data_IF_753824327714
#
_entry.id   IF_753824327714
#
_cell.length_a   1.000
_cell.length_b   1.000
_cell.length_c   1.000
_cell.angle_alpha   90.00
_cell.angle_beta   90.00
_cell.angle_gamma   90.00
#
_symmetry.space_group_name_H-M   'P 1'
#
loop_
_entity.id
_entity.type
_entity.pdbx_description
1 polymer ?
#
# COMPACT_ATOMS: atom_id res chain seq x y z
N UNK A 1 16.63 3.13 -5.82
CA UNK A 1 16.41 1.92 -4.70
C UNK A 1 15.34 0.56 -5.56
N UNK A 2 14.11 0.59 -5.60
CA UNK A 2 13.76 0.08 -6.17
C UNK A 2 12.40 1.14 -6.69
N UNK A 3 11.22 2.17 -5.96
CA UNK A 3 10.30 2.73 -6.49
C UNK A 3 10.58 4.15 -7.49
N UNK A 4 12.00 4.26 -6.68
CA UNK A 4 11.89 6.07 -6.94
C UNK A 4 13.15 6.37 -7.85
N UNK A 5 13.45 5.33 -8.49
CA UNK A 5 14.70 5.52 -9.11
C UNK A 5 15.97 5.80 -9.07
N UNK A 6 16.00 6.40 -7.48
CA UNK A 6 17.40 7.29 -6.69
C UNK A 6 18.64 5.72 -6.81
N UNK A 7 20.05 6.28 -7.26
CA UNK A 7 21.29 5.78 -6.91
C UNK A 7 21.62 6.29 -5.78
N UNK A 8 22.46 5.48 -4.75
CA UNK A 8 23.45 6.25 -3.76
C UNK A 8 24.42 5.12 -4.05
N UNK A 9 25.60 5.75 -4.06
CA UNK A 9 26.78 5.30 -4.68
C UNK A 9 27.48 5.05 -3.39
N UNK A 10 26.84 4.89 -1.99
CA UNK A 10 27.89 4.84 -0.76
C UNK A 10 26.54 4.77 -0.27
N UNK A 11 26.40 3.75 0.97
CA UNK A 11 25.41 3.22 1.51
C UNK A 11 26.16 3.36 3.05
N UNK A 12 26.24 4.27 4.34
CA UNK A 12 26.65 3.93 5.61
C UNK A 12 25.27 2.94 6.43
N UNK A 13 25.79 1.62 7.19
CA UNK A 13 25.31 1.38 8.03
C UNK A 13 25.35 1.63 9.33
N UNK A 14 25.27 2.75 10.38
CA UNK A 14 25.20 3.23 11.33
C UNK A 14 24.55 1.77 12.52
N UNK A 15 23.72 0.89 12.22
CA UNK A 15 22.99 0.07 13.10
C UNK A 15 24.04 -0.30 14.19
N UNK A 16 24.84 -0.41 14.27
CA UNK A 16 25.52 -1.22 15.10
C UNK A 16 26.73 -0.29 16.18
N UNK A 17 26.55 0.89 16.14
CA UNK A 17 26.80 1.99 17.07
C UNK A 17 26.12 1.99 18.24
N UNK A 18 27.13 1.55 19.16
CA UNK A 18 26.46 1.35 20.40
C UNK A 18 25.97 2.79 20.64
N UNK A 19 26.22 3.10 21.00
CA UNK A 19 25.64 4.97 21.03
C UNK A 19 24.30 5.82 20.78
N UNK A 20 24.68 4.55 19.15
CA UNK A 20 22.82 4.93 18.61
C UNK A 20 21.79 3.90 18.93
N UNK A 21 22.44 2.70 19.80
CA UNK A 21 21.29 1.99 20.51
C UNK A 21 21.16 2.17 21.87
N UNK A 22 21.60 3.31 22.13
CA UNK A 22 21.61 3.45 23.66
C UNK A 22 19.86 3.60 24.02
N UNK A 23 19.38 3.22 25.67
CA UNK A 23 18.32 3.67 26.02
C UNK A 23 18.32 4.08 27.51
N UNK A 24 18.20 5.83 27.67
CA UNK A 24 18.61 6.37 28.77
C UNK A 24 17.40 6.92 29.40
N UNK A 25 17.04 6.61 30.80
CA UNK A 25 16.63 7.19 31.74
C UNK A 25 17.18 8.31 32.26
N UNK A 26 16.45 9.86 31.84
CA UNK A 26 16.51 11.23 32.89
C UNK A 26 15.46 11.32 33.52
N UNK A 27 16.15 12.15 34.35
CA UNK A 27 15.02 13.10 35.46
C UNK A 27 13.98 13.91 34.36
N UNK A 28 14.20 14.29 33.30
CA UNK A 28 13.59 14.72 32.02
C UNK A 28 12.44 13.69 30.96
N UNK A 29 12.95 12.54 31.19
CA UNK A 29 12.58 11.48 30.42
C UNK A 29 13.20 10.33 29.76
N UNK A 30 12.89 9.33 28.39
CA UNK A 30 13.61 8.08 27.97
C UNK A 30 14.59 8.92 26.81
N UNK A 31 15.48 9.25 26.55
CA UNK A 31 17.00 9.62 25.44
C UNK A 31 16.27 7.63 24.90
N UNK A 32 16.18 7.88 23.59
CA UNK A 32 16.39 6.76 22.48
C UNK A 32 17.93 6.97 21.71
N UNK A 33 18.76 6.40 21.65
CA UNK A 33 19.67 6.34 20.45
C UNK A 33 19.24 5.78 19.09
N UNK A 34 19.11 6.83 17.83
CA UNK A 34 19.04 6.64 16.72
C UNK A 34 18.83 5.64 15.82
N UNK A 35 19.28 4.62 16.31
CA UNK A 35 18.98 3.29 15.36
C UNK A 35 18.17 2.40 16.54
N UNK A 36 18.12 3.05 17.50
CA UNK A 36 16.53 1.72 18.26
C UNK A 36 15.35 1.62 17.77
N UNK A 37 15.13 0.09 17.72
CA UNK A 37 14.06 0.11 16.86
C UNK A 37 12.90 0.28 17.38
N UNK A 38 11.72 0.55 16.52
CA UNK A 38 10.53 1.14 17.00
C UNK A 38 9.56 0.04 18.23
N UNK A 39 10.15 -1.22 17.82
CA UNK A 39 9.41 -2.56 18.67
C UNK A 39 10.18 -2.15 20.08
N UNK A 40 11.74 -2.12 20.14
CA UNK A 40 12.56 -1.90 21.48
C UNK A 40 11.89 -0.61 22.31
N UNK A 41 11.53 0.65 21.39
CA UNK A 41 11.07 1.27 22.00
C UNK A 41 9.63 1.63 22.19
N UNK A 42 8.71 0.52 21.38
CA UNK A 42 7.47 0.59 22.26
C UNK A 42 7.29 -0.85 23.53
N UNK A 43 8.00 -1.42 23.86
CA UNK A 43 8.47 -1.96 24.97
C UNK A 43 9.24 -1.08 26.16
N UNK A 44 9.73 -0.41 25.82
CA UNK A 44 10.52 0.35 26.60
C UNK A 44 9.58 1.28 27.11
N UNK A 45 8.73 2.04 26.31
CA UNK A 45 7.45 2.99 26.82
C UNK A 45 6.11 2.31 27.21
N UNK A 46 6.24 0.97 26.83
CA UNK A 46 4.93 0.02 27.74
C UNK A 46 5.52 0.00 29.15
N UNK A 47 6.43 -0.49 29.19
CA UNK A 47 7.49 -0.67 30.65
C UNK A 47 7.38 0.45 31.54
N UNK A 48 7.18 1.91 30.78
CA UNK A 48 7.65 2.91 31.55
C UNK A 48 5.97 3.44 31.76
N UNK A 49 5.29 3.66 30.94
CA UNK A 49 3.72 3.89 31.39
C UNK A 49 3.05 2.38 32.31
N UNK A 50 3.56 1.30 32.78
CA UNK A 50 3.07 0.43 33.35
C UNK A 50 3.81 0.57 34.69
N UNK A 51 4.82 1.63 34.98
CA UNK A 51 5.77 1.81 36.34
C UNK A 51 5.14 3.36 36.92
N UNK A 52 5.47 4.14 36.35
CA UNK A 52 5.33 5.88 36.80
C UNK A 52 3.86 5.91 36.71
N UNK A 53 3.87 6.95 37.37
CA UNK A 53 2.60 7.75 37.49
C UNK A 53 2.12 8.44 36.04
N UNK A 54 0.85 7.62 35.49
CA UNK A 54 0.83 8.67 34.67
C UNK A 54 0.24 10.02 34.01
N UNK A 55 0.74 10.80 34.92
CA UNK A 55 0.90 11.97 34.18
C UNK A 55 2.38 12.60 33.79
N UNK A 56 3.29 11.30 34.35
CA UNK A 56 4.80 11.64 33.28
C UNK A 56 4.95 10.62 31.65
N UNK A 57 3.29 10.07 32.29
CA UNK A 57 4.01 9.33 30.60
C UNK A 57 2.48 9.53 29.11
N UNK A 58 2.13 10.96 29.72
CA UNK A 58 1.16 10.96 28.89
C UNK A 58 1.69 10.90 27.10
N UNK A 59 3.04 11.66 27.01
CA UNK A 59 3.57 11.27 25.65
C UNK A 59 3.91 10.10 25.12
N UNK A 60 4.27 9.32 26.17
CA UNK A 60 4.74 7.56 26.20
C UNK A 60 3.37 7.29 25.73
N UNK A 61 2.20 7.35 26.42
CA UNK A 61 1.22 6.52 25.98
C UNK A 61 0.64 6.94 24.56
N UNK A 62 0.81 8.04 24.24
CA UNK A 62 0.45 8.57 22.71
C UNK A 62 1.36 8.29 21.74
N UNK A 63 2.33 8.18 22.17
CA UNK A 63 3.50 7.50 21.17
C UNK A 63 3.28 6.10 20.74
N UNK A 64 2.72 5.18 21.98
CA UNK A 64 2.36 3.88 21.77
C UNK A 64 1.28 3.57 21.20
N UNK A 65 0.17 4.97 21.38
CA UNK A 65 -1.07 4.60 20.42
C UNK A 65 -0.68 5.36 19.05
N UNK A 66 0.09 5.57 18.65
CA UNK A 66 0.68 6.05 16.91
C UNK A 66 1.68 4.95 16.61
N UNK A 67 2.27 4.48 17.06
CA UNK A 67 3.01 2.83 17.08
C UNK A 67 1.87 1.70 17.05
N UNK A 68 0.89 1.52 17.87
CA UNK A 68 -0.06 1.23 17.38
C UNK A 68 -0.52 0.84 15.96
N UNK A 69 -0.77 1.73 15.20
CA UNK A 69 -0.93 2.01 13.65
C UNK A 69 -0.31 2.20 12.73
N UNK A 70 1.29 1.88 13.93
CA UNK A 70 2.61 1.58 12.61
C UNK A 70 2.86 0.24 12.70
N UNK A 71 2.08 -0.86 12.66
CA UNK A 71 2.26 -2.03 13.43
C UNK A 71 2.32 -2.24 14.54
N UNK A 72 0.98 -2.87 15.45
CA UNK A 72 0.36 -3.18 17.01
C UNK A 72 1.66 -3.25 18.03
N UNK A 73 0.92 -2.80 19.26
CA UNK A 73 -0.63 -2.04 19.57
C UNK A 73 -0.44 -1.60 21.11
N UNK A 74 -0.99 -0.88 21.65
CA UNK A 74 -1.74 -0.37 22.81
C UNK A 74 -0.32 0.07 23.88
N UNK A 75 -1.26 1.23 25.22
CA UNK A 75 -2.18 1.77 25.08
C UNK A 75 -1.82 2.62 26.68
N UNK A 76 -2.37 4.21 26.64
CA UNK A 76 -3.01 5.10 27.93
C UNK A 76 -2.12 5.01 29.35
N UNK A 77 -2.37 6.52 29.89
CA UNK A 77 -2.92 7.55 30.01
C UNK A 77 -2.69 8.25 31.56
N UNK A 78 -2.76 9.57 31.71
CA UNK A 78 -3.60 10.68 32.59
C UNK A 78 -2.41 11.82 33.51
N UNK A 79 -2.50 12.93 32.83
CA UNK A 79 -2.83 14.00 33.58
C UNK A 79 -1.18 14.76 34.21
N UNK A 80 -0.44 15.40 33.41
CA UNK A 80 0.49 16.41 33.49
C UNK A 80 0.45 17.55 32.48
N UNK A 81 0.88 17.03 31.54
CA UNK A 81 0.66 18.10 29.79
C UNK A 81 -0.18 17.08 29.33
N UNK A 82 -1.73 17.23 28.91
CA UNK A 82 -2.29 16.59 27.68
C UNK A 82 -1.41 16.52 26.12
N UNK A 83 -1.65 14.89 26.13
CA UNK A 83 -1.09 14.86 24.93
C UNK A 83 -2.14 13.67 24.21
N UNK A 84 -2.60 14.01 23.14
CA UNK A 84 -3.35 12.71 22.15
C UNK A 84 -2.64 12.67 20.87
N UNK A 85 -2.76 11.81 19.83
CA UNK A 85 -2.82 11.74 18.33
C UNK A 85 -2.95 10.73 18.17
N UNK A 86 -3.90 10.75 16.75
CA UNK A 86 -5.00 10.42 15.80
C UNK A 86 -4.14 10.07 14.32
N UNK A 87 -4.98 9.17 14.00
CA UNK A 87 -4.97 8.41 12.13
C UNK A 87 -6.12 8.41 11.45
N UNK A 88 -5.84 9.21 10.22
CA UNK A 88 -7.40 8.35 9.49
C UNK A 88 -6.57 7.93 8.37
N UNK A 89 -6.69 6.44 7.79
CA UNK A 89 -6.19 5.97 6.65
C UNK A 89 -7.28 4.92 6.23
N UNK A 90 -7.46 4.54 4.25
CA UNK A 90 -8.31 3.52 3.88
C UNK A 90 -8.33 2.28 4.95
N UNK A 91 -7.26 1.65 5.25
CA UNK A 91 -7.64 0.63 6.41
C UNK A 91 -6.73 0.94 7.79
N UNK A 92 -7.29 0.36 8.53
CA UNK A 92 -6.53 0.73 10.02
C UNK A 92 -5.39 0.59 10.06
N UNK A 93 -5.27 -1.04 10.01
CA UNK A 93 -3.52 -1.19 9.91
C UNK A 93 -2.68 -1.41 8.83
N UNK A 94 -1.43 -1.50 8.76
CA UNK A 94 -0.53 -1.25 7.37
C UNK A 94 -0.79 0.00 6.46
N UNK A 95 -1.31 1.03 6.75
CA UNK A 95 -1.25 1.92 6.08
C UNK A 95 -1.27 3.59 6.19
N UNK A 96 -0.90 4.13 4.74
CA UNK A 96 -0.38 5.75 4.96
C UNK A 96 -1.72 6.55 5.40
N UNK A 97 -1.30 7.31 6.20
CA UNK A 97 -2.52 8.38 6.65
C UNK A 97 -2.82 9.29 5.67
N UNK A 98 -4.28 9.40 5.83
CA UNK A 98 -4.79 10.74 4.92
C UNK A 98 -4.46 11.74 5.24
N UNK A 99 -4.94 11.93 6.75
CA UNK A 99 -4.43 12.72 7.54
C UNK A 99 -4.34 12.28 9.30
N UNK A 100 -2.86 12.46 9.90
CA UNK A 100 -2.38 12.40 11.00
C UNK A 100 -1.84 13.44 11.67
N UNK A 101 -2.50 13.07 12.79
CA UNK A 101 -2.48 14.22 14.03
C UNK A 101 -1.59 14.33 15.71
N UNK A 102 -0.98 14.93 15.93
CA UNK A 102 -0.19 14.98 17.00
C UNK A 102 -0.88 16.32 17.75
N UNK A 103 -1.14 16.35 18.94
CA UNK A 103 -2.08 17.45 19.89
C UNK A 103 -1.45 17.39 21.26
N UNK A 104 -1.13 18.64 21.90
CA UNK A 104 -0.85 18.48 23.36
C UNK A 104 -0.99 19.85 23.71
N UNK A 105 -1.69 20.01 24.93
CA UNK A 105 -2.21 21.04 25.85
C UNK A 105 -1.74 20.74 27.06
N UNK A 106 -1.18 22.44 27.71
CA UNK A 106 -0.80 22.52 29.12
C UNK A 106 -2.15 23.62 29.33
N UNK A 107 -2.39 23.60 30.61
CA UNK A 107 -3.16 24.52 31.58
C UNK A 107 -2.43 25.64 32.49
N UNK A 108 -3.08 26.31 32.63
CA UNK A 108 -2.79 27.17 33.96
C UNK A 108 -3.27 26.30 35.09
N UNK A 109 -2.84 26.77 35.87
CA UNK A 109 -2.72 26.02 37.14
C UNK A 109 -4.18 25.85 38.08
N UNK A 110 -4.89 24.79 38.20
CA UNK A 110 -5.59 24.56 39.09
C UNK A 110 -7.00 25.38 37.78
N UNK A 111 -7.27 25.61 36.49
CA UNK A 111 -7.76 26.12 35.58
C UNK A 111 -7.91 25.49 34.24
N UNK A 112 -8.97 25.82 33.40
CA UNK A 112 -8.87 24.79 32.04
C UNK A 112 -8.83 26.34 31.05
N UNK A 113 -7.57 27.05 31.64
CA UNK A 113 -7.09 27.99 30.68
C UNK A 113 -6.30 27.51 30.07
N UNK A 114 -5.56 27.32 28.93
CA UNK A 114 -5.13 27.27 28.26
C UNK A 114 -3.51 28.68 28.09
N UNK A 115 -2.30 27.58 28.54
CA UNK A 115 -1.10 28.11 28.95
C UNK A 115 -0.07 28.01 27.36
N UNK A 116 -0.52 26.71 27.25
CA UNK A 116 0.22 26.33 25.94
C UNK A 116 -0.62 25.46 25.00
N UNK A 117 -0.61 25.37 23.54
CA UNK A 117 -1.06 24.44 22.74
C UNK A 117 -0.29 24.29 21.83
N UNK A 118 0.01 23.05 21.42
CA UNK A 118 0.47 22.45 19.55
C UNK A 118 -0.65 21.66 18.89
N UNK A 119 -0.52 21.71 17.51
CA UNK A 119 -1.14 21.18 16.77
C UNK A 119 -0.52 20.90 15.71
N UNK A 120 -0.01 19.49 15.87
CA UNK A 120 0.82 19.10 14.36
C UNK A 120 -0.36 17.96 13.48
N UNK A 121 0.13 18.58 11.96
CA UNK A 121 -1.21 17.62 10.75
C UNK A 121 -0.23 17.03 9.81
N UNK A 122 0.29 16.08 9.60
CA UNK A 122 0.52 15.04 8.74
C UNK A 122 -0.27 15.10 7.26
N UNK A 123 0.09 14.72 6.03
CA UNK A 123 -1.12 14.75 5.19
C UNK A 123 -1.62 15.93 4.76
N UNK A 124 -1.37 17.09 4.88
CA UNK A 124 -1.90 18.46 5.08
C UNK A 124 -1.05 19.21 3.81
N UNK A 125 0.31 19.04 4.02
CA UNK A 125 1.28 19.95 2.94
C UNK A 125 2.33 18.55 2.70
N UNK A 126 3.58 18.63 1.70
CA UNK A 126 4.64 18.16 1.63
C UNK A 126 5.37 17.65 2.74
N UNK A 127 5.24 18.28 3.88
CA UNK A 127 5.65 17.78 4.56
C UNK A 127 4.94 17.84 5.99
N UNK A 128 5.18 17.53 7.19
CA UNK A 128 4.35 17.59 8.64
C UNK A 128 4.06 19.29 9.08
N UNK A 129 2.99 19.79 8.68
CA UNK A 129 2.86 21.46 9.44
C UNK A 129 2.43 21.49 10.70
N UNK A 130 2.56 23.09 11.54
CA UNK A 130 1.94 22.99 12.39
C UNK A 130 0.92 23.86 12.41
N UNK A 131 -0.24 24.21 12.51
CA UNK A 131 -0.97 25.07 13.34
C UNK A 131 -0.88 26.06 14.18
N UNK A 132 -0.29 27.11 13.49
CA UNK A 132 0.37 28.23 14.46
C UNK A 132 -0.12 29.25 14.59
N UNK A 133 -0.96 29.79 13.96
CA UNK A 133 -1.73 31.24 13.62
C UNK A 133 -3.12 30.54 14.92
N UNK A 134 -3.74 29.25 14.33
CA UNK A 134 -4.66 28.55 15.44
C UNK A 134 -4.15 28.26 17.10
N UNK A 135 -3.07 27.76 17.16
CA UNK A 135 -2.07 27.89 18.37
C UNK A 135 -2.54 29.17 19.34
N UNK A 136 -2.08 29.64 18.62
CA UNK A 136 -1.51 31.26 19.06
C UNK A 136 -3.29 31.61 19.14
N UNK A 137 -4.09 32.06 18.98
CA UNK A 137 -5.53 32.10 18.93
C UNK A 137 -6.21 31.79 19.66
N UNK A 138 -5.81 30.88 20.54
CA UNK A 138 -6.07 29.67 21.52
C UNK A 138 -5.58 29.60 23.12
N UNK A 139 -4.66 30.27 23.09
CA UNK A 139 -3.47 30.02 24.00
C UNK A 139 -4.36 31.59 24.89
N UNK A 140 -4.63 31.66 26.16
CA UNK A 140 -5.51 32.41 26.97
C UNK A 140 -6.81 32.18 26.97
N UNK A 141 -7.32 31.02 26.41
CA UNK A 141 -8.71 31.03 26.38
C UNK A 141 -9.23 29.65 27.46
N UNK A 142 -10.71 30.06 27.54
CA UNK A 142 -11.59 28.41 28.25
C UNK A 142 -11.61 27.71 27.68
N UNK A 143 -11.27 26.46 28.22
CA UNK A 143 -11.65 24.70 27.37
C UNK A 143 -12.86 25.31 27.39
N UNK A 144 -14.14 25.34 26.58
CA UNK A 144 -15.01 25.78 26.28
C UNK A 144 -15.82 25.76 24.62
N UNK A 145 -16.97 25.49 24.65
CA UNK A 145 -17.46 25.40 23.03
C UNK A 145 -17.45 26.71 22.22
N UNK A 146 -16.79 28.01 23.02
CA UNK A 146 -16.38 29.05 22.02
C UNK A 146 -14.95 29.04 21.49
N UNK A 147 -14.50 28.05 22.59
CA UNK A 147 -12.80 27.97 22.13
C UNK A 147 -12.74 26.76 20.71
N UNK A 148 -13.75 25.29 21.08
CA UNK A 148 -14.25 24.52 19.98
C UNK A 148 -14.15 25.27 18.54
N UNK A 149 -15.42 26.48 18.39
CA UNK A 149 -15.60 27.03 17.43
C UNK A 149 -14.86 28.02 16.90
N UNK A 150 -13.88 29.34 17.64
CA UNK A 150 -12.28 29.90 17.19
C UNK A 150 -11.83 28.47 16.42
N UNK A 151 -11.83 27.60 17.23
CA UNK A 151 -10.35 26.39 16.80
C UNK A 151 -10.97 25.97 15.40
N UNK A 152 -12.32 25.26 15.73
CA UNK A 152 -12.70 24.73 14.10
C UNK A 152 -12.70 25.79 13.14
N UNK A 153 -13.08 26.98 13.41
CA UNK A 153 -13.06 28.40 12.05
C UNK A 153 -11.28 28.71 11.50
N UNK A 154 -10.57 28.87 12.79
CA UNK A 154 -9.26 28.78 12.44
C UNK A 154 -8.44 27.43 11.93
N UNK A 155 -8.88 26.66 12.28
CA UNK A 155 -8.29 25.83 11.49
C UNK A 155 -8.79 25.47 9.82
N UNK A 156 -10.10 25.83 9.63
CA UNK A 156 -10.54 25.75 8.37
C UNK A 156 -10.00 26.72 7.28
N UNK A 157 -9.23 28.04 7.80
CA UNK A 157 -9.02 28.59 7.18
C UNK A 157 -7.17 28.37 7.15
N UNK A 158 -6.95 27.90 7.92
CA UNK A 158 -5.42 27.74 7.80
C UNK A 158 -4.43 26.43 7.86
N UNK A 159 -6.11 25.51 7.31
CA UNK A 159 -5.66 23.98 7.13
C UNK A 159 -6.47 24.23 5.72
N UNK A 160 -5.89 25.19 4.84
CA UNK A 160 -6.30 25.03 3.31
C UNK A 160 -5.85 24.50 2.26
N UNK A 161 -5.87 23.93 1.25
CA UNK A 161 -5.47 22.67 0.33
C UNK A 161 -5.81 23.46 -0.84
N UNK A 162 -5.32 23.37 -2.22
CA UNK A 162 -5.67 23.51 -3.45
C UNK A 162 -6.12 22.76 -4.29
N UNK A 163 -7.53 22.62 -5.00
CA UNK A 163 -7.98 21.12 -5.50
C UNK A 163 -7.16 20.41 -6.43
N UNK A 164 -6.25 20.78 -6.98
CA UNK A 164 -5.31 19.78 -7.14
C UNK A 164 -3.89 19.26 -6.22
N UNK A 165 -4.46 19.09 -4.80
CA UNK A 165 -3.18 18.96 -4.03
C UNK A 165 -3.07 17.45 -3.87
N UNK A 166 -2.13 16.97 -4.48
CA UNK A 166 -1.80 15.49 -4.58
C UNK A 166 -2.23 14.49 -3.39
N UNK A 167 -2.83 13.62 -3.79
CA UNK A 167 -3.50 12.60 -2.84
C UNK A 167 -5.20 12.76 -2.46
N UNK A 168 -5.54 14.07 -3.38
CA UNK A 168 -7.06 14.24 -3.77
C UNK A 168 -7.84 14.58 -2.38
N UNK A 169 -8.81 13.71 -1.99
CA UNK A 169 -9.77 13.58 -1.04
C UNK A 169 -9.63 14.98 -0.30
N UNK A 170 -9.53 16.22 -0.84
CA UNK A 170 -9.48 17.63 -0.65
C UNK A 170 -10.19 18.24 0.93
N UNK A 171 -11.63 17.58 0.35
CA UNK A 171 -12.96 18.48 1.57
C UNK A 171 -12.78 17.81 2.81
N UNK A 172 -12.53 15.81 2.29
CA UNK A 172 -12.32 15.28 2.92
C UNK A 172 -10.65 15.26 4.49
N UNK A 173 -9.98 15.72 3.84
CA UNK A 173 -8.65 16.28 4.67
C UNK A 173 -8.89 16.96 5.08
N UNK A 174 -9.50 18.37 4.70
CA UNK A 174 -9.99 19.66 5.11
C UNK A 174 -10.64 19.13 6.83
N UNK A 175 -11.70 18.37 6.73
CA UNK A 175 -12.82 18.24 7.31
C UNK A 175 -12.32 17.21 8.46
N UNK A 176 -11.14 16.37 8.42
CA UNK A 176 -10.48 15.66 9.08
C UNK A 176 -9.61 16.36 10.13
N UNK A 177 -8.90 17.57 9.81
CA UNK A 177 -8.22 18.53 10.90
C UNK A 177 -9.42 18.86 12.29
N UNK A 178 -10.49 19.34 11.61
CA UNK A 178 -11.32 19.55 12.32
C UNK A 178 -12.26 18.58 13.12
N UNK A 179 -12.43 17.14 13.15
CA UNK A 179 -12.60 16.49 13.82
C UNK A 179 -11.97 15.81 14.42
N UNK A 180 -10.87 15.75 13.75
CA UNK A 180 -9.63 15.46 14.95
C UNK A 180 -9.51 15.81 16.25
N UNK A 181 -9.43 17.74 15.91
CA UNK A 181 -9.73 18.54 16.74
C UNK A 181 -10.71 18.21 17.61
N UNK A 182 -11.59 18.10 17.14
CA UNK A 182 -13.16 18.15 18.18
C UNK A 182 -12.76 16.38 18.78
N UNK A 183 -12.19 16.15 18.66
CA UNK A 183 -11.59 14.53 19.59
C UNK A 183 -10.91 14.94 20.51
N UNK A 184 -9.60 15.85 20.33
CA UNK A 184 -8.85 16.28 21.23
C UNK A 184 -9.94 17.47 22.26
N UNK A 185 -10.44 18.27 22.01
CA UNK A 185 -11.05 18.69 22.96
C UNK A 185 -11.96 17.97 23.67
N UNK A 186 -12.84 16.90 23.19
CA UNK A 186 -13.79 16.18 24.38
C UNK A 186 -12.73 15.45 25.09
N UNK A 187 -11.77 14.98 24.72
CA UNK A 187 -10.44 14.14 25.61
C UNK A 187 -10.01 14.91 26.60
N UNK A 188 -9.59 15.65 26.67
CA UNK A 188 -8.47 16.76 26.66
C UNK A 188 -8.89 17.15 27.90
N UNK A 189 -9.98 17.50 28.71
CA UNK A 189 -9.92 18.15 29.97
C UNK A 189 -11.06 17.36 31.31
N UNK A 190 -12.25 17.10 30.94
CA UNK A 190 -12.82 16.17 31.84
C UNK A 190 -13.37 15.34 31.04
N UNK A 191 -12.97 13.76 31.39
CA UNK A 191 -13.91 12.70 30.49
C UNK A 191 -15.38 12.80 31.36
N UNK A 192 -15.12 12.69 32.69
CA UNK A 192 -16.53 12.80 33.66
C UNK A 192 -17.48 14.37 33.32
N UNK A 193 -17.04 15.17 32.08
CA UNK A 193 -17.84 16.02 31.97
C UNK A 193 -18.20 16.13 30.59
N UNK A 194 -18.03 14.92 30.01
CA UNK A 194 -18.63 14.81 28.50
C UNK A 194 -20.22 14.28 28.73
N UNK A 195 -20.90 15.24 27.76
CA UNK A 195 -22.66 14.33 27.89
C UNK A 195 -22.53 12.94 27.04
N UNK A 196 -23.41 12.53 27.92
CA UNK A 196 -23.38 10.86 27.44
C UNK A 196 -23.53 10.14 26.10
N UNK A 197 -23.68 11.48 25.27
CA UNK A 197 -24.40 10.97 23.54
C UNK A 197 -22.87 10.66 22.99
N UNK A 198 -21.75 11.79 23.39
CA UNK A 198 -20.81 12.08 22.93
C UNK A 198 -19.47 11.35 23.86
N UNK A 199 -19.46 10.66 24.36
CA UNK A 199 -18.62 9.29 25.39
C UNK A 199 -18.22 8.67 24.00
N UNK A 200 -19.04 8.36 23.15
CA UNK A 200 -18.10 7.15 21.78
C UNK A 200 -17.44 7.72 21.21
N UNK A 201 -16.86 9.56 21.05
CA UNK A 201 -16.03 9.90 20.27
C UNK A 201 -14.96 9.92 21.38
N UNK A 202 -15.11 10.01 22.45
CA UNK A 202 -13.61 9.39 23.32
C UNK A 202 -13.28 8.49 23.06
N UNK A 203 -13.42 7.55 22.87
CA UNK A 203 -12.69 6.43 22.70
C UNK A 203 -11.92 5.70 21.44
N UNK A 204 -11.10 5.15 22.02
CA UNK A 204 -9.93 4.58 20.74
C UNK A 204 -10.83 3.36 20.61
N UNK A 205 -10.29 2.82 19.34
CA UNK A 205 -11.10 2.11 18.63
C UNK A 205 -10.35 -0.01 19.53
N UNK A 206 -10.84 -0.43 19.48
CA UNK A 206 -10.62 -1.81 20.06
C UNK A 206 -10.90 -3.05 18.96
N UNK A 207 -9.27 -3.80 18.54
CA UNK A 207 -9.71 -5.09 17.81
C UNK A 207 -10.67 -5.89 18.28
N UNK A 208 -11.97 -6.39 18.03
CA UNK A 208 -12.93 -7.55 18.28
C UNK A 208 -11.48 -8.66 17.70
N UNK A 209 -11.92 -9.54 19.01
CA UNK A 209 -11.37 -11.33 18.19
C UNK A 209 -12.33 -11.76 17.07
N UNK A 210 -11.72 -12.07 16.02
CA UNK A 210 -12.78 -12.45 15.22
C UNK A 210 -13.52 -13.58 15.94
N UNK A 211 -14.75 -13.96 15.71
CA UNK A 211 -15.68 -15.07 15.70
C UNK A 211 -16.23 -15.80 14.43
N UNK A 212 -16.32 -16.95 14.32
CA UNK A 212 -16.79 -17.60 13.48
C UNK A 212 -17.58 -18.96 13.26
N UNK A 213 -18.49 -19.04 12.96
CA UNK A 213 -19.41 -20.56 12.88
C UNK A 213 -19.85 -20.72 11.67
N UNK A 214 -19.21 -22.13 11.34
CA UNK A 214 -19.81 -22.86 9.90
C UNK A 214 -20.48 -24.00 10.12
N UNK A 215 -21.83 -23.71 9.48
CA UNK A 215 -22.71 -24.69 9.18
C UNK A 215 -23.08 -25.42 7.72
N UNK A 216 -23.06 -26.44 7.80
CA UNK A 216 -22.95 -27.38 7.12
C UNK A 216 -23.74 -28.94 6.80
N UNK A 217 -24.06 -29.70 5.64
CA UNK A 217 -24.69 -30.66 5.59
C UNK A 217 -23.69 -31.85 6.05
N UNK A 218 -23.97 -32.81 6.76
CA UNK A 218 -22.94 -33.54 6.55
C UNK A 218 -23.37 -34.73 5.77
N UNK A 219 -22.36 -35.69 5.54
CA UNK A 219 -22.51 -36.73 4.58
C UNK A 219 -23.69 -37.99 4.88
N UNK A 220 -24.17 -38.50 4.24
CA UNK A 220 -25.27 -39.63 4.81
C UNK A 220 -24.63 -40.55 5.64
N UNK A 221 -25.70 -40.85 6.49
CA UNK A 221 -25.42 -42.21 7.27
C UNK A 221 -24.97 -43.61 6.38
N UNK A 222 -23.68 -44.04 6.46
CA UNK A 222 -23.12 -45.19 5.78
C UNK A 222 -22.41 -44.98 4.63
N UNK A 223 -22.32 -43.24 4.33
CA UNK A 223 -21.44 -43.40 2.94
C UNK A 223 -20.22 -43.74 3.71
N UNK A 224 -19.50 -44.98 2.34
CA UNK A 224 -18.43 -45.28 2.78
C UNK A 224 -17.08 -44.10 3.15
N UNK A 225 -15.94 -44.39 3.60
CA UNK A 225 -14.66 -43.61 4.20
C UNK A 225 -13.99 -43.43 3.02
N UNK A 226 -13.78 -44.19 1.66
CA UNK A 226 -12.97 -44.03 0.52
C UNK A 226 -14.05 -42.95 -0.64
N UNK A 227 -14.74 -43.12 0.13
CA UNK A 227 -15.96 -42.04 -0.99
C UNK A 227 -16.08 -40.55 -0.18
N UNK A 228 -15.07 -39.55 -0.51
CA UNK A 228 -14.50 -38.66 -0.02
C UNK A 228 -15.48 -37.31 -0.51
N UNK A 229 -16.36 -37.64 -1.22
CA UNK A 229 -17.58 -36.66 -1.92
C UNK A 229 -18.46 -35.49 -0.89
N UNK A 230 -18.35 -34.63 -0.50
CA UNK A 230 -19.41 -34.06 0.71
C UNK A 230 -18.42 -33.97 1.92
N UNK A 231 -17.45 -34.80 2.39
CA UNK A 231 -16.17 -34.46 3.09
C UNK A 231 -15.62 -33.06 2.89
N UNK A 232 -15.29 -32.40 4.37
CA UNK A 232 -14.66 -31.57 4.43
C UNK A 232 -13.37 -31.69 4.06
N UNK A 233 -12.67 -32.22 3.00
CA UNK A 233 -11.32 -32.45 3.23
C UNK A 233 -10.09 -31.39 2.87
N UNK A 234 -9.26 -31.28 3.63
CA UNK A 234 -8.07 -30.06 3.70
C UNK A 234 -7.83 -30.21 1.95
N UNK A 235 -7.02 -29.59 1.39
CA UNK A 235 -6.52 -29.14 0.49
C UNK A 235 -5.44 -29.92 0.21
N UNK A 236 -4.96 -30.65 -1.17
CA UNK A 236 -4.16 -31.53 -0.78
C UNK A 236 -2.50 -30.87 -0.62
N UNK A 237 -2.34 -29.12 -0.88
CA UNK A 237 -1.02 -29.02 -1.07
C UNK A 237 -0.83 -28.28 0.36
N UNK A 238 -2.33 -28.22 1.16
CA UNK A 238 -1.80 -27.20 2.30
C UNK A 238 -0.82 -27.63 3.02
N UNK A 239 -0.15 -28.59 3.37
CA UNK A 239 0.96 -28.93 4.04
C UNK A 239 2.36 -27.98 3.62
N UNK A 240 2.45 -28.95 2.15
CA UNK A 240 3.17 -27.56 1.67
C UNK A 240 3.21 -26.17 1.20
N UNK A 241 2.40 -25.70 0.71
CA UNK A 241 1.98 -24.02 1.30
C UNK A 241 2.43 -23.72 2.50
N UNK A 242 2.12 -24.27 3.50
CA UNK A 242 2.53 -23.78 4.63
C UNK A 242 4.30 -24.50 5.38
N UNK A 243 4.59 -25.81 4.42
CA UNK A 243 6.00 -25.78 4.56
C UNK A 243 7.07 -24.82 3.83
N UNK A 244 6.44 -24.33 2.49
CA UNK A 244 7.14 -23.86 1.50
C UNK A 244 7.42 -24.59 0.42
N UNK A 245 7.50 -26.04 0.19
CA UNK A 245 7.21 -26.76 -0.96
C UNK A 245 6.56 -26.66 -1.57
N UNK A 246 5.68 -26.03 -1.96
CA UNK A 246 4.74 -25.82 -2.72
C UNK A 246 5.00 -25.35 -4.05
N UNK A 247 5.93 -25.52 -4.76
CA UNK A 247 6.62 -25.45 -6.42
C UNK A 247 6.06 -24.54 -6.84
N UNK A 248 5.91 -23.07 -7.18
CA UNK A 248 4.85 -22.35 -7.74
C UNK A 248 5.94 -21.69 -9.40
N UNK A 249 5.58 -20.92 -10.16
CA UNK A 249 6.02 -20.51 -11.73
C UNK A 249 7.96 -20.02 -11.35
N UNK A 250 8.19 -18.96 -10.11
CA UNK A 250 9.39 -19.24 -9.81
C UNK A 250 10.24 -19.44 -8.96
N UNK A 251 9.61 -20.64 -8.10
CA UNK A 251 10.60 -21.50 -7.70
C UNK A 251 10.70 -22.71 -8.34
N UNK A 252 10.85 -22.35 -9.49
CA UNK A 252 11.67 -23.49 -10.51
C UNK A 252 12.87 -23.02 -10.59
N UNK A 253 14.11 -24.16 -10.34
CA UNK A 253 15.70 -23.88 -9.95
C UNK A 253 16.24 -22.85 -11.31
N UNK A 254 16.86 -22.57 -11.17
CA UNK A 254 17.70 -21.36 -12.20
C UNK A 254 18.41 -22.45 -13.38
N UNK A 255 18.41 -22.43 -14.13
CA UNK A 255 19.37 -22.82 -15.40
C UNK A 255 20.79 -22.17 -15.32
N UNK A 256 21.89 -22.83 -15.38
CA UNK A 256 23.18 -22.33 -15.68
C UNK A 256 23.28 -21.31 -16.67
N UNK A 257 22.84 -21.34 -17.53
CA UNK A 257 22.40 -19.87 -18.58
C UNK A 257 20.65 -19.19 -18.66
N UNK A 258 20.01 -19.20 -17.38
CA UNK A 258 19.13 -18.39 -17.85
C UNK A 258 19.60 -17.19 -18.21
N UNK A 259 18.17 -16.39 -18.71
CA UNK A 259 18.37 -15.20 -18.80
C UNK A 259 16.96 -14.64 -18.07
N UNK A 260 16.92 -13.56 -17.52
CA UNK A 260 15.60 -12.56 -16.91
C UNK A 260 15.47 -11.58 -18.19
N UNK A 261 14.24 -11.78 -17.82
CA UNK A 261 13.36 -10.50 -18.94
C UNK A 261 12.38 -9.56 -18.35
N UNK A 262 12.80 -8.02 -18.52
CA UNK A 262 11.95 -7.22 -17.93
C UNK A 262 11.11 -6.77 -19.13
N UNK A 263 10.41 -5.96 -18.82
CA UNK A 263 8.98 -5.59 -20.45
C UNK A 263 9.20 -4.06 -20.33
N UNK A 264 9.44 -3.70 -21.54
CA UNK A 264 9.26 -2.48 -21.90
C UNK A 264 7.66 -2.14 -22.50
N UNK A 265 7.30 -1.79 -20.98
CA UNK A 265 5.45 -0.91 -21.23
C UNK A 265 4.96 0.27 -21.84
N UNK A 266 3.85 0.43 -22.32
CA UNK A 266 3.14 1.28 -22.52
C UNK A 266 2.54 2.36 -21.29
N UNK A 267 3.09 3.51 -21.37
CA UNK A 267 2.45 4.91 -20.52
C UNK A 267 1.31 5.79 -20.67
N UNK A 268 0.45 5.14 -22.05
CA UNK A 268 -0.30 5.28 -22.69
C UNK A 268 -1.43 4.53 -22.54
N UNK A 269 -2.75 4.67 -22.81
CA UNK A 269 -3.91 4.38 -22.57
C UNK A 269 -4.51 3.19 -23.94
N UNK A 270 -3.81 3.96 -24.97
CA UNK A 270 -3.97 3.74 -26.47
C UNK A 270 -2.51 4.55 -27.31
N UNK A 271 -1.67 4.13 -28.11
CA UNK A 271 -0.95 4.48 -28.91
C UNK A 271 -0.01 4.36 -29.61
N UNK A 272 -0.27 4.36 -31.42
CA UNK A 272 0.65 4.52 -32.10
C UNK A 272 2.26 5.06 -31.60
N UNK A 273 2.90 4.44 -31.98
CA UNK A 273 4.64 4.18 -31.46
C UNK A 273 5.56 5.26 -33.03
N UNK A 274 5.48 6.29 -32.27
CA UNK A 274 6.58 7.32 -32.99
C UNK A 274 7.96 6.93 -33.22
N UNK A 275 8.17 6.65 -32.48
CA UNK A 275 9.69 6.14 -32.10
C UNK A 275 10.35 5.35 -30.18
N UNK A 276 11.33 4.61 -31.00
CA UNK A 276 12.03 4.34 -29.67
C UNK A 276 13.69 4.03 -29.97
N UNK A 277 14.18 4.69 -28.62
CA UNK A 277 15.69 4.76 -28.59
C UNK A 277 15.85 3.37 -27.25
N UNK A 278 17.03 2.97 -27.55
CA UNK A 278 17.43 1.96 -26.91
C UNK A 278 18.91 2.34 -26.03
N UNK A 279 19.58 3.32 -26.86
CA UNK A 279 21.14 3.17 -26.86
C UNK A 279 21.75 3.88 -25.55
N UNK A 280 20.94 4.04 -24.45
CA UNK A 280 21.33 4.02 -23.19
C UNK A 280 21.43 2.77 -22.51
N UNK A 281 20.19 1.84 -22.82
CA UNK A 281 19.81 0.62 -22.40
C UNK A 281 20.93 -0.26 -22.72
N UNK A 282 20.98 -0.29 -24.01
CA UNK A 282 22.15 -1.28 -24.86
C UNK A 282 23.44 -1.16 -24.04
N UNK A 283 24.07 0.42 -23.56
CA UNK A 283 24.90 0.42 -23.31
C UNK A 283 25.71 -0.10 -21.81
N UNK A 284 24.30 -0.19 -20.87
CA UNK A 284 24.23 -0.82 -19.46
C UNK A 284 24.78 -2.52 -19.25
N UNK A 285 25.62 -2.61 -18.16
CA UNK A 285 26.58 -3.73 -17.52
C UNK A 285 24.76 -5.09 -17.22
N UNK A 286 25.19 -5.71 -18.05
CA UNK A 286 24.73 -7.22 -18.17
C UNK A 286 23.37 -7.18 -19.17
N UNK A 287 23.08 -6.51 -19.92
CA UNK A 287 22.18 -6.09 -20.63
C UNK A 287 22.74 -6.77 -22.10
N UNK A 288 21.75 -8.04 -22.42
CA UNK A 288 22.23 -9.01 -23.32
C UNK A 288 21.44 -8.51 -24.92
N UNK A 289 20.08 -8.17 -25.02
CA UNK A 289 19.95 -7.41 -26.31
C UNK A 289 18.24 -6.61 -25.83
N UNK A 290 17.77 -5.77 -25.68
CA UNK A 290 16.61 -5.59 -26.25
C UNK A 290 15.48 -6.19 -27.61
N UNK A 291 14.31 -6.79 -27.23
CA UNK A 291 13.75 -7.05 -28.60
C UNK A 291 12.45 -7.04 -28.82
N UNK A 292 11.86 -6.08 -29.99
CA UNK A 292 10.56 -5.33 -30.50
C UNK A 292 10.09 -6.29 -31.50
N UNK A 293 8.71 -5.56 -31.47
CA UNK A 293 8.09 -6.57 -32.64
C UNK A 293 8.92 -6.65 -34.17
N UNK A 294 9.94 -5.91 -34.58
CA UNK A 294 11.16 -6.54 -35.55
C UNK A 294 11.77 -7.38 -35.48
N UNK A 295 11.83 -7.82 -34.32
CA UNK A 295 12.35 -9.46 -33.78
C UNK A 295 11.55 -10.62 -33.97
N UNK A 296 10.58 -10.44 -34.30
CA UNK A 296 9.18 -11.34 -34.24
C UNK A 296 9.37 -12.41 -35.91
N UNK A 297 9.97 -13.26 -35.80
CA UNK A 297 9.97 -13.91 -37.31
C UNK A 297 8.70 -14.93 -37.63
N UNK A 298 7.95 -14.46 -37.53
CA UNK A 298 6.33 -15.44 -37.02
C UNK A 298 5.66 -14.07 -37.59
N UNK A 299 4.34 -13.84 -37.13
CA UNK A 299 3.03 -12.65 -36.98
C UNK A 299 2.85 -12.48 -35.95
N UNK A 300 3.75 -11.02 -35.53
CA UNK A 300 3.23 -10.49 -34.20
C UNK A 300 1.14 -10.31 -34.46
N UNK A 301 0.69 -10.13 -35.51
CA UNK A 301 -0.95 -10.41 -34.98
C UNK A 301 -0.80 -11.58 -33.81
N UNK A 302 -1.43 -11.14 -33.00
CA UNK A 302 -1.40 -12.59 -31.80
C UNK A 302 -3.31 -12.39 -31.58
N UNK A 303 -3.83 -13.54 -30.85
CA UNK A 303 -4.84 -13.52 -30.94
C UNK A 303 -6.24 -12.64 -32.11
N UNK A 304 -7.24 -11.78 -31.43
CA UNK A 304 -8.45 -10.99 -32.61
C UNK A 304 -7.72 -9.82 -32.38
N UNK A 305 -6.08 -9.16 -32.82
CA UNK A 305 -5.42 -8.22 -33.30
C UNK A 305 -4.45 -8.30 -34.06
N UNK A 306 -3.85 -7.46 -34.37
CA UNK A 306 -2.86 -6.88 -35.20
C UNK A 306 -1.53 -5.70 -34.57
N UNK A 307 -0.49 -5.88 -34.23
CA UNK A 307 0.04 -4.89 -33.57
C UNK A 307 1.45 -5.02 -34.46
N UNK A 308 2.25 -3.68 -34.34
CA UNK A 308 3.37 -3.46 -34.60
C UNK A 308 3.94 -2.18 -34.37
N UNK A 309 3.39 -0.99 -34.70
CA UNK A 309 3.16 0.22 -34.26
C UNK A 309 2.31 0.72 -33.40
N UNK A 310 1.94 -0.15 -32.71
CA UNK A 310 0.44 0.26 -31.71
C UNK A 310 -0.03 -0.32 -30.58
N UNK A 311 0.08 0.52 -29.06
CA UNK A 311 0.15 0.48 -27.86
C UNK A 311 -1.67 0.85 -27.49
N UNK A 312 -1.70 0.40 -26.33
CA UNK A 312 -3.14 -0.31 -26.29
C UNK A 312 -3.85 0.17 -24.86
N UNK A 313 -2.81 0.16 -24.10
CA UNK A 313 -3.55 0.64 -22.68
C UNK A 313 -2.12 0.72 -21.88
N UNK A 314 -2.27 1.58 -21.21
CA UNK A 314 -1.07 1.61 -19.87
C UNK A 314 -0.61 0.39 -19.63
N UNK A 315 0.26 0.00 -19.62
CA UNK A 315 0.60 -1.66 -19.20
C UNK A 315 1.08 -2.60 -20.46
N UNK A 316 0.30 -2.29 -21.54
CA UNK A 316 0.80 -2.81 -23.10
C UNK A 316 2.24 -3.18 -23.24
N UNK A 317 2.92 -4.11 -23.36
CA UNK A 317 3.92 -4.54 -23.53
C UNK A 317 4.64 -4.18 -25.18
N UNK A 318 5.28 -3.29 -25.47
CA UNK A 318 5.90 -2.76 -27.04
C UNK A 318 7.42 -3.44 -27.23
N UNK A 319 7.82 -3.95 -26.27
CA UNK A 319 9.14 -5.21 -26.31
C UNK A 319 9.91 -5.32 -24.82
N UNK A 320 10.79 -5.70 -24.60
CA UNK A 320 11.71 -6.25 -23.79
C UNK A 320 12.96 -6.02 -23.58
N UNK A 321 13.66 -5.59 -22.68
CA UNK A 321 15.06 -6.30 -22.24
C UNK A 321 15.57 -7.50 -21.49
N UNK A 322 16.37 -8.31 -22.24
CA UNK A 322 16.81 -9.65 -21.47
C UNK A 322 18.35 -9.25 -20.85
N UNK A 323 18.28 -9.55 -19.87
CA UNK A 323 20.20 -9.82 -19.35
C UNK A 323 20.33 -10.86 -18.27
N UNK A 324 21.16 -10.81 -17.82
CA UNK A 324 22.07 -11.80 -17.08
C UNK A 324 21.10 -11.73 -15.74
N UNK A 325 20.78 -10.78 -14.98
CA UNK A 325 20.04 -10.79 -13.81
C UNK A 325 18.72 -10.04 -13.94
N UNK A 326 17.60 -10.55 -13.07
CA UNK A 326 16.28 -9.29 -13.11
C UNK A 326 17.16 -7.93 -13.10
N UNK A 327 17.93 -7.35 -12.07
CA UNK A 327 18.40 -6.15 -11.93
C UNK A 327 18.30 -5.31 -12.26
N UNK A 328 19.48 -6.30 -13.52
CA UNK A 328 20.01 -5.56 -15.23
C UNK A 328 19.29 -5.22 -16.21
N UNK A 329 17.83 -6.25 -15.93
CA UNK A 329 16.76 -6.14 -17.02
C UNK A 329 15.97 -5.05 -16.41
N UNK A 330 15.71 -5.02 -15.46
CA UNK A 330 14.54 -4.06 -14.52
C UNK A 330 15.63 -2.40 -14.89
N UNK A 331 16.89 -1.83 -14.85
CA UNK A 331 17.45 -0.96 -14.83
C UNK A 331 17.34 -0.73 -16.29
N UNK A 332 17.93 -1.34 -17.15
CA UNK A 332 17.45 -1.20 -18.90
C UNK A 332 16.21 -0.86 -19.22
N UNK A 333 15.35 -1.90 -18.76
CA UNK A 333 13.83 -1.06 -19.61
C UNK A 333 13.54 0.09 -19.31
N UNK A 334 13.78 0.71 -17.99
CA UNK A 334 13.33 2.11 -17.41
C UNK A 334 14.27 3.08 -18.41
N UNK A 335 15.40 2.66 -19.18
CA UNK A 335 16.47 3.17 -19.95
C UNK A 335 15.71 3.59 -21.16
N UNK A 336 14.92 3.10 -21.39
CA UNK A 336 14.31 2.58 -23.08
C UNK A 336 13.37 3.71 -23.10
N UNK A 337 13.84 4.72 -24.22
CA UNK A 337 12.81 6.05 -24.76
C UNK A 337 11.74 6.09 -25.71
N UNK A 338 10.67 6.39 -25.30
CA UNK A 338 9.64 6.35 -26.23
C UNK A 338 8.33 7.41 -26.80
N UNK A 339 7.94 7.30 -27.95
CA UNK A 339 6.81 8.53 -28.15
C UNK A 339 5.63 7.89 -28.65
N UNK A 340 4.68 8.30 -28.46
CA UNK A 340 2.93 8.10 -28.64
C UNK A 340 1.78 8.96 -29.59
N UNK A 341 0.55 7.73 -29.63
CA UNK A 341 -0.20 8.67 -30.43
C UNK A 341 -1.48 7.75 -30.56
N UNK A 342 -2.69 6.97 -29.85
CA UNK A 342 -3.90 6.40 -29.45
C UNK A 342 -4.31 5.40 -30.69
N UNK A 343 -4.09 4.10 -30.78
CA UNK A 343 -5.41 2.95 -30.77
C UNK A 343 -5.13 1.53 -30.23
N UNK A 344 -5.76 0.32 -30.77
CA UNK A 344 -6.29 -1.09 -29.85
C UNK A 344 -5.71 -2.36 -30.16
N UNK A 345 -6.46 -3.62 -29.75
CA UNK A 345 -5.28 -4.86 -28.92
C UNK A 345 -5.84 -6.53 -28.53
N UNK A 346 -5.24 -7.34 -28.97
CA UNK A 346 -4.98 -8.63 -28.52
C UNK A 346 -3.96 -9.82 -28.46
N UNK A 347 -3.96 -11.16 -28.02
CA UNK A 347 -2.66 -11.94 -28.27
C UNK A 347 -3.30 -13.72 -28.17
N UNK A 348 -2.76 -15.12 -28.47
CA UNK A 348 -1.34 -15.48 -28.64
C UNK A 348 -0.93 -16.13 -29.63
N UNK A 349 -0.43 -17.55 -29.51
CA UNK A 349 0.41 -18.32 -30.68
C UNK A 349 0.53 -17.91 -32.09
N UNK A 350 0.00 -17.62 -32.81
CA UNK A 350 0.05 -17.09 -33.89
C UNK A 350 1.53 -15.78 -33.86
N UNK A 351 1.59 -15.20 -33.28
CA UNK A 351 2.78 -14.52 -32.43
C UNK A 351 4.18 -15.50 -33.33
N UNK A 352 4.25 -16.88 -33.26
CA UNK A 352 5.61 -17.41 -33.80
C UNK A 352 6.10 -17.77 -34.69
N UNK A 353 4.52 -17.62 -35.70
CA UNK A 353 4.31 -18.32 -36.90
C UNK A 353 4.03 -19.96 -37.23
N UNK A 354 3.47 -20.65 -35.39
CA UNK A 354 3.96 -22.09 -35.56
C UNK A 354 2.60 -22.74 -35.39
N UNK A 355 2.30 -23.85 -35.82
CA UNK A 355 1.17 -24.37 -35.63
C UNK A 355 1.22 -25.07 -34.11
N UNK A 356 -0.05 -24.93 -33.84
CA UNK A 356 -0.48 -25.01 -32.25
C UNK A 356 0.00 -26.29 -31.59
N UNK A 357 0.29 -27.08 -32.37
CA UNK A 357 0.81 -28.37 -31.56
C UNK A 357 2.34 -28.45 -31.38
N UNK A 358 3.24 -27.32 -32.39
CA UNK A 358 4.48 -27.11 -31.46
C UNK A 358 4.68 -26.45 -30.06
N UNK A 359 3.32 -25.64 -29.66
CA UNK A 359 3.47 -24.96 -28.70
C UNK A 359 2.92 -25.90 -27.25
N UNK A 360 3.52 -26.00 -26.24
CA UNK A 360 2.97 -26.60 -25.08
C UNK A 360 3.15 -26.16 -23.95
N UNK A 361 2.26 -25.57 -23.73
CA UNK A 361 1.65 -24.85 -22.24
C UNK A 361 1.06 -25.77 -20.82
N UNK A 362 2.41 -25.67 -20.07
CA UNK A 362 1.81 -26.68 -18.86
C UNK A 362 1.55 -25.87 -17.36
N UNK A 363 0.85 -26.25 -17.11
CA UNK A 363 0.17 -25.09 -15.38
C UNK A 363 -0.36 -25.91 -14.56
N UNK A 364 0.78 -25.99 -13.49
CA UNK A 364 0.88 -26.84 -12.47
C UNK A 364 -0.07 -26.54 -11.19
N UNK A 365 -0.29 -25.34 -10.99
CA UNK A 365 -0.96 -24.50 -9.42
C UNK A 365 -0.88 -22.96 -9.93
N UNK A 366 -1.84 -22.31 -9.36
CA UNK A 366 -1.42 -20.64 -9.60
C UNK A 366 -1.97 -19.97 -8.17
N UNK A 367 -1.11 -19.01 -7.42
CA UNK A 367 -1.10 -18.26 -6.56
C UNK A 367 -2.06 -17.33 -6.65
N UNK A 368 -3.66 -17.67 -6.68
CA UNK A 368 -4.58 -16.58 -6.83
C UNK A 368 -5.10 -16.47 -8.47
N UNK A 369 -6.12 -15.91 -8.92
CA UNK A 369 -6.34 -16.25 -10.29
C UNK A 369 -7.43 -15.19 -10.68
N UNK A 370 -8.75 -15.29 -9.93
CA UNK A 370 -9.78 -14.74 -9.75
C UNK A 370 -10.46 -13.85 -11.12
N UNK A 371 -10.37 -14.25 -12.16
CA UNK A 371 -10.25 -13.96 -13.85
C UNK A 371 -9.06 -13.20 -14.21
N UNK A 372 -8.30 -12.56 -12.97
CA UNK A 372 -7.74 -11.80 -13.80
C UNK A 372 -6.36 -12.28 -14.61
N UNK A 373 -6.05 -14.22 -14.39
CA UNK A 373 -5.23 -14.83 -15.33
C UNK A 373 -5.97 -15.44 -16.55
N UNK A 374 -7.35 -15.47 -16.60
CA UNK A 374 -7.71 -16.19 -17.98
C UNK A 374 -7.33 -15.44 -19.14
N UNK A 375 -7.69 -14.36 -19.10
CA UNK A 375 -6.98 -13.82 -20.42
C UNK A 375 -5.56 -12.98 -20.70
N UNK A 376 -5.82 -12.59 -19.61
CA UNK A 376 -4.39 -11.05 -19.63
C UNK A 376 -3.65 -11.54 -19.40
N UNK A 377 -3.01 -12.77 -18.95
CA UNK A 377 -1.61 -13.93 -18.81
C UNK A 377 -1.21 -13.58 -20.21
N UNK A 378 -2.18 -13.60 -21.17
CA UNK A 378 -1.83 -14.06 -22.62
C UNK A 378 -1.20 -13.27 -23.20
N UNK A 379 -0.88 -11.81 -22.59
CA UNK A 379 0.10 -10.88 -22.90
C UNK A 379 1.32 -10.71 -22.83
N UNK A 380 1.72 -11.35 -21.24
CA UNK A 380 3.12 -11.76 -20.41
C UNK A 380 3.56 -12.97 -21.70
N UNK A 381 2.64 -13.85 -21.62
CA UNK A 381 3.19 -15.16 -22.04
C UNK A 381 3.64 -14.95 -23.72
N UNK A 382 3.36 -14.05 -24.36
CA UNK A 382 3.32 -13.78 -25.78
C UNK A 382 4.74 -13.92 -25.70
N UNK A 383 5.37 -12.64 -25.09
CA UNK A 383 6.46 -11.58 -25.07
C UNK A 383 7.46 -12.29 -24.45
N UNK A 384 7.22 -13.15 -23.56
CA UNK A 384 8.14 -14.32 -22.95
C UNK A 384 9.10 -15.17 -24.15
N UNK A 385 7.40 -16.00 -24.70
CA UNK A 385 7.83 -16.72 -25.72
C UNK A 385 8.47 -16.51 -26.86
N UNK A 386 8.23 -15.40 -27.51
CA UNK A 386 9.04 -14.37 -28.93
C UNK A 386 10.39 -13.75 -27.77
N UNK A 387 10.33 -13.55 -26.69
CA UNK A 387 11.95 -13.57 -26.47
C UNK A 387 12.92 -15.27 -26.65
N UNK A 388 12.35 -16.25 -25.77
CA UNK A 388 12.80 -17.72 -26.25
C UNK A 388 13.19 -17.85 -27.81
N UNK A 389 11.76 -17.77 -28.58
CA UNK A 389 12.12 -18.50 -29.58
C UNK A 389 13.11 -17.25 -30.83
N UNK A 390 13.28 -16.03 -29.99
CA UNK A 390 14.38 -14.97 -30.68
C UNK A 390 15.96 -15.54 -30.67
N UNK A 391 15.90 -15.72 -29.03
CA UNK A 391 17.35 -16.11 -28.37
C UNK A 391 17.21 -17.63 -28.37
N UNK A 392 16.51 -18.44 -28.93
CA UNK A 392 16.56 -20.10 -28.79
C UNK A 392 17.31 -20.49 -27.35
N UNK A 393 17.32 -19.46 -26.08
CA UNK A 393 17.35 -20.11 -24.94
C UNK A 393 15.68 -19.75 -24.22
N UNK A 394 15.68 -20.64 -23.14
CA UNK A 394 14.73 -20.32 -21.60
C UNK A 394 14.32 -19.10 -21.49
N UNK A 395 13.25 -18.21 -21.30
CA UNK A 395 13.45 -16.69 -20.79
C UNK A 395 12.19 -17.07 -19.82
N UNK A 396 12.35 -16.23 -18.63
CA UNK A 396 11.01 -16.48 -17.99
C UNK A 396 11.11 -14.44 -17.28
N UNK A 397 9.82 -14.37 -17.05
CA UNK A 397 9.37 -12.99 -16.82
C UNK A 397 8.32 -12.88 -15.62
N UNK A 398 8.33 -12.31 -14.37
CA UNK A 398 7.67 -12.73 -13.60
C UNK A 398 7.14 -10.81 -13.02
N UNK A 399 6.04 -10.38 -12.81
CA UNK A 399 5.71 -8.69 -13.02
C UNK A 399 5.91 -8.81 -11.58
N UNK A 400 6.77 -7.66 -11.34
CA UNK A 400 6.73 -6.76 -9.68
C UNK A 400 5.17 -6.47 -9.75
N UNK A 401 4.72 -6.29 -8.26
CA UNK A 401 2.78 -5.65 -8.21
C UNK A 401 2.75 -4.49 -8.81
N UNK A 402 3.46 -3.21 -8.56
CA UNK A 402 2.60 -2.21 -9.87
C UNK A 402 2.71 -2.67 -11.09
N UNK A 403 3.86 -3.45 -11.44
CA UNK A 403 3.11 -4.20 -12.71
C UNK A 403 2.13 -4.86 -13.16
N UNK A 404 1.51 -5.80 -12.49
CA UNK A 404 1.36 -6.93 -12.39
C UNK A 404 -0.40 -5.56 -12.16
N UNK A 405 -0.43 -4.91 -11.33
CA UNK A 405 -1.67 -4.10 -11.22
C UNK A 405 -2.16 -3.22 -12.37
N UNK A 406 -0.99 -2.55 -13.37
CA UNK A 406 -0.93 -2.03 -14.61
C UNK A 406 -1.28 -2.60 -15.22
N UNK A 407 -0.74 -3.60 -15.78
CA UNK A 407 -0.58 -4.44 -17.38
C UNK A 407 -1.94 -5.27 -17.24
N UNK A 408 -2.45 -5.80 -15.89
CA UNK A 408 -3.45 -6.67 -16.17
C UNK A 408 -4.82 -6.30 -15.99
N UNK A 409 -4.92 -4.81 -15.38
CA UNK A 409 -6.03 -4.23 -15.18
C UNK A 409 -6.51 -4.76 -13.97
N UNK A 410 -8.61 -4.85 -14.09
CA UNK A 410 -9.55 -5.61 -13.09
C UNK A 410 -10.42 -5.57 -13.15
N UNK A 411 -11.55 -5.75 -12.41
CA UNK A 411 -12.84 -5.57 -12.37
C UNK A 411 -13.81 -4.76 -13.50
N UNK A 412 -14.30 -4.34 -14.22
CA UNK A 412 -15.36 -3.18 -15.01
C UNK A 412 -15.89 -2.75 -14.03
N UNK A 413 -15.31 -1.29 -13.91
CA UNK A 413 -16.49 -0.06 -13.19
C UNK A 413 -17.98 -0.41 -13.80
N UNK A 414 -19.29 -0.35 -12.96
CA UNK A 414 -19.83 0.33 -13.51
C UNK A 414 -21.08 1.34 -12.64
N UNK A 415 -22.05 1.73 -13.72
CA UNK A 415 -22.92 3.09 -13.30
C UNK A 415 -24.33 2.33 -13.81
N UNK A 416 -25.01 2.89 -12.86
CA UNK A 416 -26.49 1.77 -12.68
C UNK A 416 -27.74 2.84 -12.87
N UNK A 417 -28.17 3.43 -13.23
CA UNK A 417 -29.75 3.92 -13.28
C UNK A 417 -30.65 3.22 -13.92
N UNK A 418 -31.91 3.19 -12.20
CA UNK A 418 -32.96 2.65 -12.24
C UNK A 418 -34.02 3.65 -11.80
N UNK A 419 -35.04 3.52 -11.85
CA UNK A 419 -36.07 3.71 -11.41
C UNK A 419 -37.16 2.56 -10.50
N UNK A 420 -37.31 2.41 -9.45
CA UNK A 420 -38.53 1.43 -9.04
C UNK A 420 -39.65 1.85 -8.56
N UNK A 421 -40.85 1.30 -8.75
CA UNK A 421 -41.70 1.21 -8.26
C UNK A 421 -42.39 0.56 -6.99
N UNK A 422 -43.25 0.77 -5.86
CA UNK A 422 -43.28 0.01 -4.92
C UNK A 422 -44.59 0.36 -4.67
N UNK A 423 -45.38 -0.97 -4.28
CA UNK A 423 -46.77 -1.09 -3.95
C UNK A 423 -47.39 -0.80 -2.42
N UNK A 424 -48.27 0.04 -1.89
CA UNK A 424 -48.73 -0.50 -0.40
C UNK A 424 -49.18 -1.56 0.12
N UNK A 425 -48.48 -2.83 0.21
CA UNK A 425 -49.36 -3.85 0.45
C UNK A 425 -50.11 -3.31 2.02
N UNK A 426 -51.19 -3.20 2.13
CA UNK A 426 -52.12 -3.33 3.20
C UNK A 426 -52.23 -4.51 3.77
N UNK A 427 -51.67 -5.09 4.91
CA UNK A 427 -52.15 -6.35 5.36
C UNK A 427 -53.39 -5.85 6.53
#
# INVERSE_FOLDING_TARGET
MKFKNLLYPVILAPAYIPELNTVQHTDEGIVFGASCSLTLLGDVLKAAVGKLPPHQTEVFAAVLEQLRWFAGLQIRNVAGQYFAAYKQSPRREDDISIVTSGMSVTFAEGSSVVKHLALSYGGMAATTVLAKNTASRLIGKQWKEELLQDACSSLAEEMTLHPSAPGGMVTYRRTLTLSLFYKFYLTGVYKDVVRADYISATEIYHHKSPSSVQIFQAVPDGQKEEDVVGRPMMHLSAMKQATGEAVYCDDIPLYENELYLCLITSTKAHAHILSIDTSEAESMPGVVSCVFAKDIPGSNMTGPAVYDETVTCVGHIIGAVVADTQAHAQRAAKAVRITYQELQPSLVAKALGVPASRVVVRVKRMGGGFGGKESRSTTLSTVVAVAAYRLKRPVRCMLDRDEDMLVTGGRHPFYGRYKVGLYEVRY
#
